data_IF_954667943380
#
_entry.id   IF_954667943380
#
_cell.length_a   1.000
_cell.length_b   1.000
_cell.length_c   1.000
_cell.angle_alpha   90.00
_cell.angle_beta   90.00
_cell.angle_gamma   90.00
#
_symmetry.space_group_name_H-M   'P 1'
#
loop_
_entity.id
_entity.type
_entity.pdbx_description
1 polymer ?
#
# COMPACT_ATOMS: atom_id res chain seq x y z
N UNK A 1 -42.26 44.25 54.59
CA UNK A 1 -42.58 45.45 54.51
C UNK A 1 -41.95 46.51 53.89
N UNK A 2 -42.23 47.51 52.49
CA UNK A 2 -41.36 48.38 51.75
C UNK A 2 -40.65 48.39 50.71
N UNK A 3 -41.59 48.47 49.83
CA UNK A 3 -41.16 48.79 48.10
C UNK A 3 -40.95 50.57 47.86
N UNK A 4 -40.84 51.22 47.22
CA UNK A 4 -39.56 51.00 46.02
C UNK A 4 -38.73 52.80 46.14
N UNK A 5 -37.35 53.02 45.60
CA UNK A 5 -37.60 53.81 44.27
C UNK A 5 -36.43 53.84 43.43
N UNK A 6 -36.74 53.91 42.22
CA UNK A 6 -36.60 53.65 41.21
C UNK A 6 -36.14 55.13 40.18
N UNK A 7 -34.97 55.12 39.50
CA UNK A 7 -34.69 56.34 38.45
C UNK A 7 -33.06 57.07 38.51
N UNK A 8 -32.81 57.17 37.29
CA UNK A 8 -33.02 57.31 36.27
C UNK A 8 -32.09 57.31 35.38
N UNK A 9 -32.18 56.79 33.69
CA UNK A 9 -31.02 56.96 32.73
C UNK A 9 -30.93 58.57 32.32
N UNK A 10 -29.90 58.94 31.56
CA UNK A 10 -29.43 59.74 30.60
C UNK A 10 -28.26 59.04 30.03
N UNK A 11 -27.86 59.20 28.51
CA UNK A 11 -26.80 59.37 27.56
C UNK A 11 -26.65 60.60 27.42
N UNK A 12 -25.43 60.97 26.96
CA UNK A 12 -25.27 61.69 25.84
C UNK A 12 -23.10 61.31 25.69
N UNK A 13 -23.46 61.30 24.21
CA UNK A 13 -22.13 60.91 23.26
C UNK A 13 -21.47 62.38 23.22
N UNK A 14 -19.92 62.43 22.65
CA UNK A 14 -19.23 63.39 23.03
C UNK A 14 -18.14 62.68 22.29
N UNK A 15 -17.82 62.78 20.76
CA UNK A 15 -16.38 62.75 20.25
C UNK A 15 -15.54 64.07 20.53
N UNK A 16 -14.57 63.41 20.73
CA UNK A 16 -13.33 64.30 20.26
C UNK A 16 -11.31 63.21 20.13
N UNK A 17 -11.46 63.38 19.32
CA UNK A 17 -10.58 62.87 18.36
C UNK A 17 -8.84 63.24 18.91
N UNK A 18 -7.83 62.63 18.09
CA UNK A 18 -6.66 62.85 18.06
C UNK A 18 -5.84 62.65 19.77
N UNK A 19 -4.96 61.82 19.66
CA UNK A 19 -3.52 62.00 18.74
C UNK A 19 -2.80 60.62 18.54
N UNK A 20 -2.67 60.19 17.48
CA UNK A 20 -1.74 59.16 16.84
C UNK A 20 -0.43 59.24 17.70
N UNK A 21 -0.09 57.88 18.23
CA UNK A 21 1.25 57.06 18.37
C UNK A 21 1.27 56.16 17.96
N UNK A 22 1.45 55.82 16.34
CA UNK A 22 1.88 54.90 15.99
C UNK A 22 3.18 53.88 16.55
N UNK A 23 2.99 53.16 17.15
CA UNK A 23 3.44 51.83 17.32
C UNK A 23 3.67 51.29 16.34
N UNK A 24 4.92 51.53 15.34
CA UNK A 24 5.28 51.15 14.34
C UNK A 24 6.19 49.13 14.67
N UNK A 25 5.11 48.27 15.21
CA UNK A 25 5.52 46.67 15.14
C UNK A 25 6.32 47.04 13.76
N UNK A 26 7.23 46.68 13.92
CA UNK A 26 7.94 46.48 12.75
C UNK A 26 7.70 44.70 12.10
N UNK A 27 6.32 44.18 11.87
CA UNK A 27 6.61 43.03 11.33
C UNK A 27 7.83 42.91 10.75
N UNK A 28 8.80 42.32 11.05
CA UNK A 28 9.75 41.63 9.98
C UNK A 28 8.63 40.80 9.07
N UNK A 29 8.35 40.94 7.78
CA UNK A 29 7.29 40.43 7.00
C UNK A 29 8.68 39.40 6.31
N UNK A 30 8.88 38.45 6.95
CA UNK A 30 9.52 37.61 6.39
C UNK A 30 8.60 36.67 5.24
N UNK A 31 8.58 37.97 4.25
CA UNK A 31 8.63 37.59 3.15
C UNK A 31 8.78 36.22 3.09
N UNK A 32 8.52 35.11 3.30
CA UNK A 32 8.11 33.63 1.99
C UNK A 32 8.32 33.52 1.05
N UNK A 33 9.41 34.29 0.42
CA UNK A 33 9.89 34.19 -0.99
C UNK A 33 8.92 32.98 -1.37
N UNK A 34 8.35 32.78 -2.66
CA UNK A 34 7.69 31.39 -3.39
C UNK A 34 8.94 31.34 -3.60
N UNK A 35 9.79 29.83 -2.96
CA UNK A 35 10.77 28.97 -3.90
C UNK A 35 9.50 28.51 -5.12
N UNK A 36 9.51 28.73 -5.93
CA UNK A 36 9.42 28.76 -7.41
C UNK A 36 10.45 28.15 -8.28
N UNK A 37 10.89 27.33 -7.65
CA UNK A 37 11.48 25.69 -8.15
C UNK A 37 10.58 24.32 -8.18
N UNK A 38 10.54 23.54 -8.99
CA UNK A 38 9.55 22.62 -9.06
C UNK A 38 9.96 21.52 -8.17
N UNK A 39 10.73 21.76 -6.85
CA UNK A 39 11.02 21.00 -6.10
C UNK A 39 10.86 21.39 -4.76
N UNK A 40 9.59 20.97 -4.00
CA UNK A 40 9.30 21.10 -2.20
C UNK A 40 10.38 20.61 -1.56
N UNK A 41 10.39 21.32 -0.55
CA UNK A 41 11.60 20.47 0.24
C UNK A 41 10.59 18.86 1.13
N UNK A 42 11.46 18.16 1.30
CA UNK A 42 10.76 17.02 1.83
C UNK A 42 10.49 17.28 3.19
N UNK A 43 9.16 16.95 3.86
CA UNK A 43 8.54 17.46 5.01
C UNK A 43 7.77 16.29 5.80
N UNK A 44 7.46 15.44 5.60
CA UNK A 44 6.63 14.28 5.67
C UNK A 44 7.40 13.43 6.67
N UNK A 45 7.51 13.23 7.91
CA UNK A 45 8.19 12.09 8.81
C UNK A 45 7.40 10.70 8.53
N UNK A 46 6.16 10.98 7.77
CA UNK A 46 5.72 9.54 7.79
C UNK A 46 6.46 8.49 6.71
N UNK A 47 7.19 9.01 5.61
CA UNK A 47 7.73 8.40 4.79
C UNK A 47 9.33 8.00 5.32
N UNK A 48 9.78 8.54 6.44
CA UNK A 48 10.86 8.04 6.92
C UNK A 48 10.72 6.79 7.50
N UNK A 49 9.65 6.49 8.25
CA UNK A 49 9.12 5.04 8.65
C UNK A 49 8.41 4.19 7.45
N UNK A 50 8.30 4.59 6.32
CA UNK A 50 7.70 3.75 4.97
C UNK A 50 6.43 3.12 5.04
N UNK A 51 5.61 3.34 6.22
CA UNK A 51 4.27 3.18 6.23
C UNK A 51 3.57 4.17 6.88
N UNK A 52 1.96 4.25 6.01
CA UNK A 52 0.84 5.57 6.51
C UNK A 52 -0.74 4.86 6.21
N UNK A 53 -1.20 5.39 6.82
CA UNK A 53 -2.47 5.28 7.46
C UNK A 53 -3.37 6.08 6.83
N UNK A 54 -4.27 6.23 5.58
CA UNK A 54 -5.04 7.49 5.43
C UNK A 54 -6.61 7.25 4.83
N UNK A 55 -7.32 7.79 5.27
CA UNK A 55 -8.38 7.91 5.01
C UNK A 55 -9.39 8.72 3.93
N UNK A 56 -9.68 7.89 3.05
CA UNK A 56 -9.55 8.39 1.68
C UNK A 56 -11.50 8.14 0.94
N UNK A 57 -11.31 8.99 0.20
CA UNK A 57 -12.52 8.88 -0.61
C UNK A 57 -12.56 8.82 -1.92
N UNK A 58 -13.96 7.79 -2.75
CA UNK A 58 -13.82 7.58 -4.02
C UNK A 58 -14.75 8.68 -4.98
N UNK A 59 -14.42 8.80 -6.23
CA UNK A 59 -15.55 10.12 -6.74
C UNK A 59 -17.15 9.82 -7.29
N UNK A 60 -17.56 8.67 -6.48
CA UNK A 60 -18.59 8.82 -5.68
C UNK A 60 -19.01 8.96 -4.83
N UNK A 61 -17.95 9.58 -3.63
CA UNK A 61 -18.24 9.85 -2.36
C UNK A 61 -18.28 8.93 -1.40
N UNK A 62 -17.84 7.52 -1.63
CA UNK A 62 -17.46 6.19 -0.79
C UNK A 62 -16.70 6.41 -0.03
N UNK A 63 -16.32 6.37 1.30
CA UNK A 63 -15.35 6.24 2.18
C UNK A 63 -14.66 5.23 2.29
N UNK A 64 -13.05 4.81 2.54
CA UNK A 64 -12.29 4.22 2.41
C UNK A 64 -11.06 3.90 3.70
N UNK A 65 -10.70 2.94 4.00
CA UNK A 65 -9.20 3.17 4.47
C UNK A 65 -8.17 2.69 3.80
N UNK A 66 -6.86 3.52 3.09
CA UNK A 66 -6.07 2.70 2.73
C UNK A 66 -4.33 2.93 3.81
N UNK A 67 -4.21 1.56 3.45
CA UNK A 67 -2.84 1.35 4.40
C UNK A 67 -1.70 1.05 2.77
N UNK A 68 -0.58 2.07 2.97
CA UNK A 68 0.22 1.90 2.19
C UNK A 68 1.93 1.81 3.20
N UNK A 69 2.42 0.82 2.08
CA UNK A 69 4.25 0.66 2.59
C UNK A 69 5.08 1.25 1.50
N UNK A 70 6.10 1.45 2.04
CA UNK A 70 7.03 1.68 1.18
C UNK A 70 8.11 0.77 1.46
N UNK A 71 8.99 0.48 1.16
CA UNK A 71 10.32 -0.60 1.11
C UNK A 71 10.25 -1.46 1.97
N UNK A 72 8.64 -2.39 1.39
CA UNK A 72 8.44 -3.29 2.64
C UNK A 72 7.98 -4.88 1.28
N UNK A 73 8.78 -4.91 0.67
CA UNK A 73 8.24 -5.90 -0.18
C UNK A 73 8.05 -7.09 0.14
N UNK A 74 8.78 -7.69 0.77
CA UNK A 74 8.79 -8.88 1.70
C UNK A 74 7.91 -9.04 2.31
N UNK A 75 7.10 -7.70 2.83
CA UNK A 75 5.82 -8.04 4.12
C UNK A 75 4.46 -8.02 3.19
N UNK A 76 3.84 -8.54 3.18
CA UNK A 76 2.67 -8.38 2.43
C UNK A 76 1.38 -8.86 3.46
N UNK A 77 0.03 -8.77 3.43
CA UNK A 77 -1.12 -8.65 4.37
C UNK A 77 -1.49 -9.77 3.76
N UNK A 78 -1.53 -10.57 2.30
CA UNK A 78 -1.92 -11.76 1.75
C UNK A 78 -0.97 -12.38 1.35
N UNK A 79 -1.01 -13.56 0.93
CA UNK A 79 0.39 -14.54 0.69
C UNK A 79 0.79 -13.97 -0.42
N UNK A 80 0.04 -12.83 -1.30
CA UNK A 80 0.70 -12.81 -2.88
C UNK A 80 0.47 -11.38 -3.09
N UNK A 81 1.27 -11.24 -4.51
CA UNK A 81 1.20 -9.24 -4.23
C UNK A 81 0.39 -9.04 -5.67
N UNK A 82 -1.16 -8.56 -5.19
CA UNK A 82 -1.35 -7.99 -6.71
C UNK A 82 -0.83 -6.99 -7.79
N UNK A 83 -0.78 -7.71 -9.05
CA UNK A 83 -0.06 -6.88 -9.96
C UNK A 83 -1.51 -5.55 -10.28
N UNK A 84 -1.35 -4.17 -9.97
CA UNK A 84 -2.01 -3.19 -10.55
C UNK A 84 -1.39 -2.68 -11.55
N UNK A 85 -1.86 -3.15 -12.56
CA UNK A 85 -1.20 -2.36 -14.38
C UNK A 85 -0.28 -3.82 -15.00
N UNK A 86 -0.56 -4.08 -16.00
CA UNK A 86 -0.06 -5.14 -16.57
C UNK A 86 1.26 -4.88 -17.46
N UNK A 87 1.88 -4.20 -16.76
CA UNK A 87 3.87 -4.30 -17.19
C UNK A 87 4.44 -5.06 -17.08
N UNK A 88 4.35 -6.50 -15.75
CA UNK A 88 4.71 -7.76 -15.94
C UNK A 88 4.42 -8.12 -16.57
N UNK A 89 5.14 -8.56 -17.53
CA UNK A 89 5.29 -10.15 -17.97
C UNK A 89 6.19 -10.69 -17.22
N UNK A 90 6.03 -11.83 -17.05
CA UNK A 90 6.60 -13.59 -16.91
C UNK A 90 8.19 -13.01 -17.66
N UNK A 91 8.95 -12.56 -16.81
CA UNK A 91 10.92 -12.92 -17.65
C UNK A 91 10.62 -13.52 -18.40
N UNK A 92 11.20 -13.10 -19.62
CA UNK A 92 10.93 -13.97 -20.27
C UNK A 92 12.84 -15.06 -19.98
N UNK A 93 12.99 -15.95 -19.31
CA UNK A 93 14.25 -17.12 -19.45
C UNK A 93 14.73 -17.33 -20.84
N UNK A 94 15.44 -17.41 -21.22
CA UNK A 94 15.98 -18.20 -22.96
C UNK A 94 16.15 -19.64 -22.76
N UNK A 95 15.85 -20.83 -23.16
CA UNK A 95 15.35 -21.80 -22.90
C UNK A 95 16.55 -22.14 -22.35
N UNK A 96 17.68 -22.30 -23.31
CA UNK A 96 18.80 -22.81 -23.18
C UNK A 96 19.77 -22.66 -21.66
N UNK A 97 19.26 -21.09 -21.19
CA UNK A 97 19.71 -20.56 -19.74
C UNK A 97 18.50 -21.63 -18.46
N UNK A 98 17.74 -22.04 -18.65
CA UNK A 98 16.58 -22.37 -18.01
C UNK A 98 17.28 -23.90 -18.02
N UNK A 99 17.60 -24.79 -18.99
CA UNK A 99 17.95 -26.12 -19.05
C UNK A 99 19.63 -26.26 -18.12
N UNK A 100 20.40 -25.53 -18.26
CA UNK A 100 21.59 -25.09 -17.63
C UNK A 100 21.33 -24.60 -16.18
N UNK A 101 20.20 -23.68 -15.82
CA UNK A 101 20.20 -23.42 -14.54
C UNK A 101 18.65 -23.30 -14.34
N UNK A 102 17.77 -24.20 -14.42
CA UNK A 102 15.94 -24.38 -13.55
C UNK A 102 15.41 -23.38 -12.78
N UNK A 103 16.65 -22.63 -12.14
CA UNK A 103 16.35 -21.62 -11.21
C UNK A 103 16.97 -20.02 -11.55
N UNK A 104 17.30 -19.85 -12.33
CA UNK A 104 17.88 -18.58 -13.20
C UNK A 104 16.37 -17.83 -13.44
N UNK A 105 16.27 -16.40 -12.73
CA UNK A 105 15.43 -16.02 -12.66
C UNK A 105 15.32 -14.66 -13.94
N UNK A 106 14.89 -14.40 -14.49
CA UNK A 106 14.81 -13.53 -15.58
C UNK A 106 14.70 -12.17 -15.13
N UNK A 107 15.54 -10.84 -15.39
CA UNK A 107 15.60 -9.95 -15.24
C UNK A 107 15.48 -9.09 -16.64
N UNK A 108 14.21 -9.25 -17.27
CA UNK A 108 13.58 -8.55 -18.20
C UNK A 108 12.31 -8.69 -17.95
N UNK A 109 11.40 -7.63 -17.91
CA UNK A 109 10.05 -7.19 -17.86
C UNK A 109 9.99 -6.61 -19.41
N UNK A 110 8.86 -7.19 -20.28
CA UNK A 110 8.18 -6.57 -21.35
C UNK A 110 7.48 -5.36 -21.59
N UNK A 111 7.60 -4.49 -22.69
CA UNK A 111 6.28 -3.55 -22.52
C UNK A 111 5.18 -4.08 -22.06
N UNK A 112 4.31 -3.30 -21.97
CA UNK A 112 2.35 -3.52 -21.84
C UNK A 112 2.31 -3.91 -23.32
N UNK A 113 2.60 -3.09 -24.51
CA UNK A 113 2.13 -3.32 -26.00
C UNK A 113 2.30 -4.64 -26.72
N UNK A 114 3.18 -5.54 -26.48
CA UNK A 114 3.13 -6.57 -26.82
C UNK A 114 2.12 -7.96 -26.44
N UNK A 115 1.86 -7.60 -25.58
CA UNK A 115 0.56 -8.71 -24.17
C UNK A 115 -0.42 -7.84 -24.61
N UNK A 116 -1.13 -6.68 -25.15
CA UNK A 116 -2.21 -6.69 -25.94
C UNK A 116 -2.80 -7.54 -27.32
N UNK A 117 -1.63 -7.92 -27.87
CA UNK A 117 -1.85 -8.35 -29.23
C UNK A 117 -1.80 -9.77 -29.03
N UNK A 118 -1.58 -10.70 -27.54
CA UNK A 118 -1.20 -11.77 -27.56
C UNK A 118 -2.52 -12.55 -26.31
N UNK A 119 -2.85 -11.70 -25.32
CA UNK A 119 -3.56 -12.46 -24.03
C UNK A 119 -4.46 -11.77 -23.87
N UNK A 120 -5.24 -10.85 -24.44
CA UNK A 120 -6.39 -9.83 -24.35
C UNK A 120 -6.26 -9.28 -22.98
N UNK A 121 -7.59 -8.85 -22.84
CA UNK A 121 -7.75 -7.65 -21.43
C UNK A 121 -7.76 -7.73 -20.04
N UNK A 122 -7.47 -9.22 -19.65
CA UNK A 122 -7.44 -9.68 -18.30
C UNK A 122 -5.90 -9.09 -17.51
N UNK A 123 -5.38 -8.16 -17.46
CA UNK A 123 -4.09 -7.94 -17.01
C UNK A 123 -4.69 -7.54 -15.88
N UNK A 124 -5.53 -7.58 -15.30
CA UNK A 124 -5.99 -7.12 -13.93
C UNK A 124 -6.35 -8.10 -12.74
N UNK A 125 -6.56 -9.53 -13.29
CA UNK A 125 -6.72 -10.59 -12.49
C UNK A 125 -5.65 -11.56 -12.32
N UNK A 126 -4.18 -10.70 -11.81
CA UNK A 126 -3.20 -11.86 -12.05
C UNK A 126 -2.13 -11.04 -10.29
N UNK A 127 -1.73 -12.19 -10.12
CA UNK A 127 -0.55 -11.68 -9.02
C UNK A 127 1.13 -12.32 -8.88
N UNK A 128 1.40 -12.42 -8.14
CA UNK A 128 3.03 -12.70 -8.08
C UNK A 128 3.16 -13.36 -6.67
N UNK A 129 3.99 -14.29 -6.86
CA UNK A 129 4.39 -15.17 -5.82
C UNK A 129 5.89 -14.54 -5.22
N UNK A 130 5.29 -14.34 -3.79
CA UNK A 130 6.72 -14.05 -2.94
C UNK A 130 8.14 -14.96 -2.93
N UNK A 131 9.13 -14.55 -4.05
CA UNK A 131 10.41 -15.31 -3.40
C UNK A 131 10.62 -16.08 -1.95
N UNK A 132 11.03 -16.88 -2.16
CA UNK A 132 11.43 -17.84 -1.00
C UNK A 132 10.45 -17.80 -0.35
N UNK A 133 9.19 -17.65 -0.44
CA UNK A 133 8.26 -17.77 0.48
C UNK A 133 7.59 -19.16 0.60
N UNK A 134 7.17 -19.99 1.69
CA UNK A 134 6.83 -21.52 1.68
C UNK A 134 5.34 -21.12 1.95
N UNK A 135 4.58 -21.71 0.69
CA UNK A 135 3.87 -21.62 0.56
C UNK A 135 3.58 -23.02 1.07
N UNK A 136 2.19 -23.44 1.54
CA UNK A 136 1.45 -24.60 2.15
C UNK A 136 0.63 -25.55 1.26
N UNK A 137 0.42 -24.73 -0.30
CA UNK A 137 0.18 -25.89 -1.36
C UNK A 137 1.26 -24.97 -2.44
N UNK A 138 2.01 -25.66 -2.90
CA UNK A 138 2.49 -25.46 -4.10
C UNK A 138 1.79 -25.12 -5.35
N UNK A 139 2.05 -23.69 -5.66
CA UNK A 139 1.52 -23.27 -6.78
C UNK A 139 1.92 -23.77 -7.78
N UNK A 140 1.50 -23.91 -9.24
CA UNK A 140 1.94 -24.99 -10.40
C UNK A 140 2.89 -23.75 -10.45
N UNK A 141 4.20 -24.13 -10.84
CA UNK A 141 5.15 -23.72 -11.67
C UNK A 141 4.94 -23.31 -13.64
N UNK A 142 4.03 -22.49 -13.56
CA UNK A 142 3.53 -22.13 -14.63
C UNK A 142 3.81 -21.77 -15.59
N UNK A 143 5.32 -21.98 -15.98
CA UNK A 143 6.24 -22.14 -17.30
C UNK A 143 5.34 -21.87 -18.56
N UNK A 144 4.61 -21.38 -18.86
CA UNK A 144 4.44 -21.16 -20.48
C UNK A 144 5.66 -21.46 -21.33
N UNK A 145 5.82 -22.18 -21.94
CA UNK A 145 6.46 -22.33 -23.19
C UNK A 145 5.77 -21.13 -24.20
N UNK A 146 6.33 -19.93 -24.88
CA UNK A 146 5.74 -19.14 -25.46
C UNK A 146 6.13 -19.22 -26.55
N UNK A 147 5.29 -20.45 -27.33
CA UNK A 147 5.25 -20.64 -28.61
C UNK A 147 5.84 -19.66 -29.64
N UNK A 148 7.11 -20.19 -30.24
CA UNK A 148 7.81 -19.27 -30.99
C UNK A 148 8.50 -18.00 -30.72
N UNK A 149 9.51 -18.32 -29.60
CA UNK A 149 10.24 -17.24 -28.91
C UNK A 149 11.40 -18.23 -28.12
N UNK A 150 12.80 -17.49 -28.47
CA UNK A 150 13.83 -18.01 -27.69
C UNK A 150 13.29 -18.15 -25.85
N UNK A 151 12.47 -17.99 -25.60
CA UNK A 151 12.44 -17.89 -24.12
C UNK A 151 11.01 -18.56 -23.45
N UNK A 152 10.95 -18.96 -21.85
CA UNK A 152 9.90 -19.47 -21.45
C UNK A 152 9.70 -18.35 -20.47
N UNK A 153 8.17 -18.44 -20.20
CA UNK A 153 7.88 -17.55 -19.21
C UNK A 153 8.72 -18.15 -17.71
N UNK A 154 8.56 -17.30 -16.55
CA UNK A 154 9.23 -17.37 -15.55
C UNK A 154 8.16 -17.76 -14.40
N UNK A 155 7.04 -17.97 -14.93
CA UNK A 155 6.03 -18.61 -13.77
C UNK A 155 6.18 -17.35 -12.54
N UNK A 156 5.94 -16.35 -12.73
CA UNK A 156 6.36 -15.39 -11.41
C UNK A 156 4.46 -14.98 -11.52
N UNK A 157 4.17 -14.73 -12.61
CA UNK A 157 2.70 -14.37 -12.58
C UNK A 157 1.45 -15.55 -12.67
N UNK A 158 0.35 -15.69 -11.66
CA UNK A 158 -0.83 -16.37 -11.43
C UNK A 158 -2.08 -15.80 -11.49
N UNK A 159 -2.72 -16.99 -12.13
CA UNK A 159 -4.17 -16.14 -12.29
C UNK A 159 -4.78 -16.51 -10.49
N UNK A 160 -5.54 -15.37 -10.15
CA UNK A 160 -6.38 -15.20 -9.13
C UNK A 160 -7.02 -16.87 -9.06
N UNK A 161 -7.68 -17.64 -9.92
CA UNK A 161 -8.24 -18.87 -9.13
C UNK A 161 -7.24 -19.84 -8.85
N UNK A 162 -6.30 -19.57 -8.60
CA UNK A 162 -5.13 -20.36 -8.09
C UNK A 162 -5.19 -20.09 -6.60
N UNK A 163 -5.54 -19.05 -6.19
CA UNK A 163 -6.02 -19.13 -4.66
C UNK A 163 -7.07 -19.96 -4.22
N UNK A 164 -7.93 -20.15 -4.61
CA UNK A 164 -8.73 -21.54 -4.72
C UNK A 164 -8.71 -22.00 -2.88
N UNK A 165 -7.60 -22.53 -3.24
CA UNK A 165 -7.25 -23.55 -1.75
C UNK A 165 -6.82 -22.97 -0.99
N UNK A 166 -6.40 -21.19 -0.97
CA UNK A 166 -5.59 -20.47 0.43
C UNK A 166 -6.93 -20.19 0.99
N UNK A 167 -6.50 -20.06 2.53
CA UNK A 167 -7.47 -19.60 3.65
C UNK A 167 -7.83 -18.17 3.45
N UNK A 168 -9.30 -17.62 3.12
CA UNK A 168 -9.65 -16.13 2.70
C UNK A 168 -9.14 -15.51 3.28
N UNK A 169 -8.73 -15.31 4.50
CA UNK A 169 -7.76 -14.21 5.29
C UNK A 169 -6.30 -13.98 4.33
N UNK A 170 -5.81 -14.95 3.72
CA UNK A 170 -4.42 -15.23 3.06
C UNK A 170 -4.95 -14.71 1.36
N UNK A 171 -5.78 -14.78 0.79
CA UNK A 171 -6.39 -14.23 -0.58
C UNK A 171 -5.98 -12.71 -0.28
N UNK A 172 -5.98 -12.07 -1.82
CA UNK A 172 -5.98 -10.84 -2.22
C UNK A 172 -7.02 -10.15 -1.88
N UNK A 173 -8.34 -10.52 -1.52
CA UNK A 173 -9.45 -9.61 -1.05
C UNK A 173 -10.10 -10.75 -0.25
N UNK A 174 -10.06 -10.47 0.86
CA UNK A 174 -11.11 -11.15 2.04
C UNK A 174 -11.74 -9.89 2.95
N UNK A 175 -13.01 -10.98 3.59
CA UNK A 175 -13.92 -9.76 4.05
C UNK A 175 -13.63 -9.87 5.66
N UNK A 176 -13.42 -9.35 6.69
CA UNK A 176 -13.10 -8.55 8.00
C UNK A 176 -14.49 -8.42 8.67
N UNK A 177 -14.99 -9.04 10.04
CA UNK A 177 -16.38 -8.92 10.59
C UNK A 177 -15.88 -8.56 11.98
N UNK A 178 -14.87 -8.50 12.65
CA UNK A 178 -14.33 -8.49 13.92
C UNK A 178 -13.22 -7.83 13.67
N UNK A 179 -12.43 -7.43 15.07
CA UNK A 179 -11.11 -7.13 15.29
C UNK A 179 -10.52 -8.42 15.26
N UNK A 180 -11.13 -10.16 15.73
CA UNK A 180 -9.56 -11.06 15.78
C UNK A 180 -9.79 -11.35 14.05
N UNK A 181 -10.85 -11.20 13.63
CA UNK A 181 -10.03 -11.56 12.03
C UNK A 181 -9.38 -10.28 11.52
N UNK A 182 -9.63 -9.02 12.14
CA UNK A 182 -8.47 -8.11 11.45
C UNK A 182 -7.22 -8.03 11.91
N UNK A 183 -7.07 -8.75 13.41
CA UNK A 183 -5.71 -8.95 13.53
C UNK A 183 -4.90 -10.11 12.59
N UNK A 184 -5.81 -11.30 12.42
CA UNK A 184 -5.17 -11.86 11.45
C UNK A 184 -4.71 -11.62 10.06
N UNK A 185 -6.34 -10.89 9.29
CA UNK A 185 -5.56 -10.08 8.35
C UNK A 185 -4.77 -9.18 8.33
N UNK A 186 -4.13 -8.83 9.29
CA UNK A 186 -2.97 -7.83 9.42
C UNK A 186 -1.88 -8.78 10.01
N UNK A 187 -1.87 -9.98 10.26
CA UNK A 187 -0.75 -10.58 10.03
C UNK A 187 -0.31 -10.51 11.77
N UNK A 188 -0.76 -10.25 12.96
CA UNK A 188 -0.69 -10.11 13.96
C UNK A 188 -0.57 -10.95 15.05
N UNK A 189 -0.89 -12.46 14.55
CA UNK A 189 -1.12 -13.30 15.39
C UNK A 189 0.32 -14.30 15.66
N UNK A 190 0.47 -15.09 16.33
CA UNK A 190 1.63 -15.74 16.66
C UNK A 190 2.53 -16.75 15.57
N UNK A 191 1.44 -17.68 15.46
CA UNK A 191 1.55 -18.20 14.04
C UNK A 191 2.08 -17.49 12.55
N UNK A 192 1.53 -16.61 12.08
CA UNK A 192 1.73 -15.82 11.31
C UNK A 192 2.99 -14.79 11.18
N UNK A 193 3.19 -14.23 12.60
CA UNK A 193 4.56 -13.89 12.73
C UNK A 193 5.82 -14.55 12.68
N UNK A 194 5.51 -15.50 13.52
CA UNK A 194 6.53 -17.01 13.23
C UNK A 194 6.94 -17.09 11.80
N UNK A 195 5.96 -17.38 10.82
CA UNK A 195 6.22 -17.61 9.54
C UNK A 195 6.52 -16.71 8.83
N UNK A 196 6.31 -15.34 9.07
CA UNK A 196 6.99 -14.51 8.58
C UNK A 196 8.93 -14.47 8.78
N UNK A 197 9.00 -14.45 10.40
CA UNK A 197 10.14 -14.69 10.81
C UNK A 197 11.16 -15.65 10.18
N UNK A 198 10.58 -16.51 10.15
CA UNK A 198 11.22 -17.41 9.20
C UNK A 198 11.72 -17.38 8.35
N UNK A 199 10.59 -16.56 7.23
CA UNK A 199 10.96 -15.91 5.86
C UNK A 199 12.26 -15.19 6.05
N UNK A 200 11.83 -14.28 6.88
CA UNK A 200 12.81 -12.88 6.73
C UNK A 200 14.40 -13.51 6.76
N UNK A 201 14.25 -14.26 7.93
CA UNK A 201 15.94 -15.04 7.94
C UNK A 201 16.47 -15.77 6.97
N UNK A 202 15.71 -16.65 5.72
CA UNK A 202 16.17 -17.11 4.69
C UNK A 202 16.48 -16.16 4.12
N UNK A 203 15.95 -15.11 3.81
CA UNK A 203 16.48 -13.87 2.65
C UNK A 203 17.37 -13.62 3.34
N UNK A 204 17.63 -13.12 4.67
CA UNK A 204 18.78 -12.69 5.03
C UNK A 204 19.92 -13.33 4.86
N UNK A 205 20.02 -14.90 4.93
CA UNK A 205 20.70 -16.18 4.74
C UNK A 205 21.15 -16.05 2.78
N UNK A 206 20.19 -15.84 1.97
CA UNK A 206 20.38 -15.90 0.77
C UNK A 206 21.20 -14.59 0.60
N UNK A 207 20.74 -13.59 0.77
CA UNK A 207 21.27 -12.02 0.48
C UNK A 207 22.64 -12.02 1.01
N UNK A 208 22.83 -11.87 2.04
CA UNK A 208 23.35 -11.25 2.53
C UNK A 208 24.70 -12.16 3.67
N UNK A 209 24.38 -13.46 3.98
CA UNK A 209 25.57 -14.53 4.27
C UNK A 209 26.82 -14.38 4.37
N UNK A 210 27.46 -13.99 3.10
CA UNK A 210 28.74 -13.37 2.64
C UNK A 210 28.96 -12.15 3.52
N UNK A 211 28.56 -11.20 3.55
CA UNK A 211 28.49 -9.79 3.82
C UNK A 211 28.43 -9.45 5.67
N UNK A 212 28.02 -10.36 6.25
CA UNK A 212 27.73 -10.33 7.88
C UNK A 212 28.76 -11.22 8.71
N UNK A 213 29.20 -11.43 9.48
CA UNK A 213 29.71 -11.66 10.86
C UNK A 213 28.96 -11.75 12.13
N UNK A 214 27.56 -12.11 11.67
CA UNK A 214 27.03 -12.03 13.01
C UNK A 214 25.56 -12.63 12.35
N UNK A 215 24.91 -13.68 12.70
CA UNK A 215 23.17 -13.76 13.11
C UNK A 215 22.60 -12.79 13.11
N UNK A 216 21.78 -11.96 12.46
CA UNK A 216 20.55 -11.30 12.65
C UNK A 216 19.59 -11.54 13.91
N UNK A 217 19.03 -10.85 14.45
CA UNK A 217 18.27 -11.70 15.90
C UNK A 217 16.87 -11.10 14.72
N UNK A 218 16.34 -11.73 15.68
CA UNK A 218 14.48 -11.51 15.18
C UNK A 218 13.84 -10.13 15.62
N UNK A 219 14.30 -9.60 16.63
CA UNK A 219 13.88 -7.88 16.74
C UNK A 219 14.44 -6.75 15.65
N UNK A 220 15.69 -7.22 15.14
CA UNK A 220 16.18 -6.76 14.17
C UNK A 220 15.49 -7.14 12.83
N UNK A 221 15.33 -8.12 12.81
CA UNK A 221 13.97 -8.78 11.30
C UNK A 221 12.84 -8.07 11.46
N UNK A 222 12.78 -7.97 12.88
CA UNK A 222 11.45 -7.53 12.93
C UNK A 222 10.93 -5.86 12.47
N UNK A 223 12.02 -4.94 12.61
CA UNK A 223 12.26 -3.84 12.41
C UNK A 223 12.59 -3.36 11.07
N UNK A 224 13.40 -4.34 10.42
CA UNK A 224 13.67 -4.13 9.01
C UNK A 224 12.70 -4.56 7.79
N UNK A 225 11.96 -5.28 8.50
CA UNK A 225 10.72 -6.32 7.55
C UNK A 225 9.30 -5.98 8.11
N UNK A 226 8.72 -5.63 8.82
CA UNK A 226 7.39 -4.93 9.15
C UNK A 226 7.33 -3.81 9.30
N UNK A 227 5.87 -3.45 8.69
CA UNK A 227 5.84 -1.84 8.51
C UNK A 227 5.54 -1.09 9.83
N UNK A 228 5.11 -1.91 10.87
CA UNK A 228 4.49 -1.69 11.88
C UNK A 228 5.35 -0.40 12.99
N UNK A 229 4.55 0.67 13.08
CA UNK A 229 4.94 2.14 13.78
C UNK A 229 3.75 1.90 14.59
N UNK A 230 3.81 3.42 15.60
CA UNK A 230 3.46 3.71 16.32
C UNK A 230 2.19 5.03 15.60
N UNK A 231 2.12 5.20 14.77
CA UNK A 231 1.19 5.31 13.98
C UNK A 231 0.26 4.22 12.77
N UNK A 232 0.91 3.41 12.10
CA UNK A 232 1.13 2.61 11.76
C UNK A 232 0.61 0.90 12.84
N UNK A 233 -0.57 0.65 13.50
CA UNK A 233 -0.19 -0.33 13.98
C UNK A 233 -1.59 -0.62 14.19
N UNK A 234 -2.26 -2.03 15.18
CA UNK A 234 -4.00 -2.70 15.21
C UNK A 234 -4.47 -1.42 15.32
N UNK A 235 -3.93 -1.11 16.48
CA UNK A 235 -5.01 0.07 17.55
C UNK A 235 -5.10 1.67 16.54
N UNK A 236 -4.27 1.99 15.65
CA UNK A 236 -4.62 2.99 15.05
C UNK A 236 -5.53 2.69 13.83
N UNK A 237 -4.98 1.54 12.99
CA UNK A 237 -5.70 1.29 12.01
C UNK A 237 -7.81 0.77 12.61
N UNK A 238 -7.85 -0.01 13.80
CA UNK A 238 -9.31 -0.29 14.77
C UNK A 238 -10.03 1.08 14.87
N UNK A 239 -9.09 2.01 15.50
CA UNK A 239 -9.56 3.39 15.71
C UNK A 239 -10.83 3.76 14.76
N UNK A 240 -10.12 4.17 13.34
CA UNK A 240 -11.24 4.64 11.97
C UNK A 240 -11.78 3.56 11.77
N UNK A 241 -12.30 2.32 12.20
CA UNK A 241 -13.40 1.55 11.93
C UNK A 241 -14.29 1.52 12.87
N UNK A 242 -15.32 0.94 12.10
CA UNK A 242 -16.87 0.87 12.78
C UNK A 242 -17.18 -0.81 12.65
N UNK A 243 -16.96 -1.51 13.28
CA UNK A 243 -17.17 -2.86 13.21
C UNK A 243 -18.77 -2.71 14.00
N UNK A 244 -19.31 -2.27 14.39
CA UNK A 244 -20.61 -2.44 14.94
C UNK A 244 -21.79 -1.89 13.68
N UNK A 245 -20.98 -0.86 12.89
CA UNK A 245 -22.07 -0.38 11.67
C UNK A 245 -21.73 -1.00 10.25
N UNK A 246 -20.04 -1.93 10.28
CA UNK A 246 -19.44 -2.22 8.94
C UNK A 246 -19.14 -3.71 9.06
N UNK A 247 -18.87 -4.88 8.29
CA UNK A 247 -18.12 -5.67 7.86
C UNK A 247 -16.85 -4.81 6.71
N UNK A 248 -16.05 -5.18 6.23
CA UNK A 248 -14.78 -4.52 5.43
C UNK A 248 -14.18 -5.45 4.76
N UNK A 249 -14.03 -4.97 3.29
CA UNK A 249 -13.33 -5.73 2.17
C UNK A 249 -12.01 -5.52 2.21
N UNK A 250 -11.24 -6.32 2.59
CA UNK A 250 -9.36 -5.65 2.75
C UNK A 250 -9.27 -5.90 1.25
N UNK A 251 -8.91 -5.39 0.63
CA UNK A 251 -8.06 -5.55 -1.03
C UNK A 251 -6.88 -5.32 -0.60
N UNK A 252 -5.59 -5.83 -0.39
CA UNK A 252 -4.68 -6.34 -0.18
C UNK A 252 -3.33 -6.28 -1.52
N UNK A 253 -2.20 -5.52 -0.84
CA UNK A 253 -0.96 -5.64 -1.59
C UNK A 253 -1.08 -5.20 -2.66
N UNK A 254 -1.45 -4.26 -3.57
CA UNK A 254 -1.54 -3.85 -4.92
C UNK A 254 -0.19 -2.82 -4.99
N UNK A 255 0.03 -3.39 -6.36
CA UNK A 255 1.53 -3.11 -6.42
C UNK A 255 1.12 -3.00 -7.96
N UNK A 256 1.75 -1.26 -8.15
CA UNK A 256 1.78 -0.49 -9.05
C UNK A 256 3.35 -1.15 -9.84
N UNK A 257 2.97 -0.96 -11.24
CA UNK A 257 4.27 -1.14 -12.05
C UNK A 257 4.92 0.16 -12.61
N UNK A 258 4.40 1.23 -12.52
CA UNK A 258 4.52 2.88 -12.89
C UNK A 258 5.48 3.41 -11.93
N UNK A 259 6.63 2.92 -11.69
CA UNK A 259 7.75 3.74 -11.34
C UNK A 259 8.95 2.99 -11.93
N UNK A 260 10.29 3.84 -11.49
CA UNK A 260 11.74 3.31 -11.55
C UNK A 260 12.20 2.99 -9.44
N UNK A 261 12.81 1.89 -9.72
CA UNK A 261 12.88 1.38 -8.21
C UNK A 261 13.91 2.22 -7.78
N UNK A 262 14.79 3.31 -8.72
CA UNK A 262 15.43 4.32 -8.13
C UNK A 262 14.76 5.65 -7.58
N UNK A 263 13.05 5.66 -8.07
CA UNK A 263 12.50 6.53 -7.83
C UNK A 263 12.51 6.65 -6.43
N UNK A 264 12.81 7.47 -4.95
CA UNK A 264 12.16 7.33 -3.60
C UNK A 264 10.98 8.41 -3.97
N UNK A 265 10.37 8.25 -2.84
CA UNK A 265 8.88 8.87 -2.42
C UNK A 265 8.65 9.85 -1.99
N UNK A 266 7.87 10.76 -2.61
CA UNK A 266 7.88 12.01 -1.79
C UNK A 266 6.20 12.38 -0.85
N UNK A 267 5.25 11.43 -1.48
CA UNK A 267 4.19 11.54 -0.68
C UNK A 267 3.46 9.88 -0.34
N UNK A 268 3.53 9.37 0.66
CA UNK A 268 2.76 8.49 0.90
C UNK A 268 1.66 7.80 0.81
N UNK A 269 0.97 9.40 0.79
CA UNK A 269 -0.90 9.53 0.68
C UNK A 269 -1.30 8.93 -0.96
N UNK A 270 -0.18 9.08 -1.96
CA UNK A 270 -0.18 8.71 -3.44
C UNK A 270 0.20 7.62 -3.86
N UNK A 271 -0.07 7.33 -4.78
CA UNK A 271 -0.36 6.02 -5.75
C UNK A 271 -1.45 5.68 -6.38
N UNK A 272 -1.77 3.97 -5.78
CA UNK A 272 -2.99 3.43 -6.27
C UNK A 272 -3.93 3.91 -5.54
N UNK A 273 -5.16 4.22 -6.14
CA UNK A 273 -6.42 4.44 -5.26
C UNK A 273 -7.89 4.03 -5.97
N UNK A 274 -8.82 3.62 -5.29
CA UNK A 274 -10.10 2.99 -5.60
C UNK A 274 -11.01 4.37 -6.02
N UNK A 275 -10.75 4.70 -7.27
CA UNK A 275 -12.04 5.82 -7.93
C UNK A 275 -13.10 5.23 -8.10
N UNK A 276 -13.32 4.30 -7.85
CA UNK A 276 -15.22 3.84 -7.45
C UNK A 276 -15.08 2.52 -7.17
N UNK A 277 -16.28 1.99 -6.42
CA UNK A 277 -16.79 0.23 -6.38
C UNK A 277 -17.54 0.37 -6.46
N UNK A 278 -18.71 -1.04 -6.58
CA UNK A 278 -19.78 -1.38 -6.91
C UNK A 278 -19.66 -3.01 -6.60
N UNK A 279 -20.75 -3.32 -5.14
CA UNK A 279 -21.01 -4.32 -5.21
C UNK A 279 -22.53 -4.97 -5.30
N UNK A 280 -22.53 -6.00 -5.92
CA UNK A 280 -24.12 -6.59 -6.21
C UNK A 280 -24.00 -7.71 -5.11
N UNK A 281 -24.56 -8.11 -3.93
CA UNK A 281 -24.97 -8.45 -3.27
C UNK A 281 -25.74 -10.13 -3.56
N UNK A 282 -26.79 -9.70 -4.67
CA UNK A 282 -27.24 -10.71 -4.95
C UNK A 282 -27.02 -11.48 -6.30
N UNK A 283 -25.90 -11.37 -6.94
CA UNK A 283 -25.11 -11.79 -7.94
C UNK A 283 -23.53 -11.77 -7.87
N UNK A 284 -23.55 -11.75 -6.30
CA UNK A 284 -21.95 -12.28 -5.52
C UNK A 284 -21.22 -11.24 -6.51
N UNK A 285 -20.98 -10.01 -7.04
CA UNK A 285 -20.54 -9.85 -8.41
C UNK A 285 -19.41 -8.11 -7.45
N UNK A 286 -17.93 -8.26 -7.41
CA UNK A 286 -17.31 -6.96 -6.64
C UNK A 286 -16.58 -6.03 -8.08
N UNK A 287 -16.88 -4.84 -8.43
CA UNK A 287 -16.43 -4.30 -9.43
C UNK A 287 -15.49 -3.10 -8.29
N UNK A 288 -14.13 -3.18 -8.78
CA UNK A 288 -13.77 -2.15 -8.05
C UNK A 288 -12.89 -1.93 -9.59
N UNK A 289 -13.13 -0.20 -9.60
CA UNK A 289 -12.09 0.88 -10.60
C UNK A 289 -11.13 1.71 -9.63
N UNK A 290 -9.70 0.70 -10.04
CA UNK A 290 -8.83 1.64 -9.42
C UNK A 290 -8.55 3.22 -10.19
N UNK A 291 -7.70 3.80 -9.34
CA UNK A 291 -6.52 4.85 -10.47
C UNK A 291 -5.53 5.58 -9.60
N UNK A 292 -4.44 5.45 -10.41
CA UNK A 292 -3.36 6.00 -9.78
C UNK A 292 -3.19 7.60 -9.77
N UNK A 293 -2.58 8.22 -8.87
CA UNK A 293 -1.83 9.33 -8.32
C UNK A 293 -0.47 9.17 -8.58
N UNK A 294 -0.62 10.01 -9.61
CA UNK A 294 0.99 10.35 -10.06
C UNK A 294 1.88 10.73 -8.75
N UNK A 295 2.76 9.82 -8.43
CA UNK A 295 3.95 10.04 -7.28
C UNK A 295 4.40 11.85 -8.06
N UNK A 296 5.33 12.19 -6.66
CA UNK A 296 5.76 13.19 -7.21
C UNK A 296 7.32 13.08 -7.52
N UNK A 297 7.99 13.64 -8.31
CA UNK A 297 9.77 12.51 -8.68
C UNK A 297 9.71 13.30 -7.21
N UNK A 298 10.21 12.16 -6.68
CA UNK A 298 11.38 12.29 -5.38
C UNK A 298 12.31 13.38 -5.79
N UNK A 299 13.27 14.33 -5.10
CA UNK A 299 14.06 15.08 -5.23
C UNK A 299 15.05 14.39 -5.30
N UNK A 300 16.03 15.20 -6.38
CA UNK A 300 17.40 14.40 -6.79
C UNK A 300 18.18 13.56 -5.72
N UNK A 301 18.22 14.44 -4.49
CA UNK A 301 18.83 14.09 -3.54
C UNK A 301 17.94 13.56 -2.19
N UNK A 302 17.44 12.95 -2.54
CA UNK A 302 16.37 12.35 -1.36
C UNK A 302 17.49 10.95 -1.09
N UNK A 303 17.38 10.79 0.38
CA UNK A 303 18.12 9.86 0.49
C UNK A 303 17.87 8.30 -0.62
N UNK A 304 18.80 7.52 -1.47
CA UNK A 304 18.87 6.73 -2.19
C UNK A 304 18.65 6.07 -0.74
N UNK A 305 18.21 4.21 -0.61
CA UNK A 305 18.09 3.57 0.00
C UNK A 305 19.38 2.58 -0.48
N UNK A 306 20.40 2.75 0.94
CA UNK A 306 21.33 1.71 0.58
C UNK A 306 21.50 0.54 0.12
N UNK A 307 20.13 -0.11 0.12
CA UNK A 307 19.72 -1.00 -1.49
C UNK A 307 20.21 -0.76 -2.57
N UNK A 308 21.22 -0.24 -3.22
CA UNK A 308 21.96 -0.42 -4.40
C UNK A 308 21.58 -1.00 -5.12
N UNK A 309 21.34 -2.76 -4.84
CA UNK A 309 20.84 -4.18 -5.83
C UNK A 309 19.43 -4.22 -6.07
N UNK A 310 18.18 -3.61 -6.08
CA UNK A 310 17.11 -3.25 -6.25
C UNK A 310 16.69 -2.68 -7.47
N UNK A 311 17.07 -2.33 -8.41
CA UNK A 311 17.05 -1.82 -9.75
C UNK A 311 15.32 -2.26 -10.62
N UNK A 312 15.30 -3.27 -9.43
CA UNK A 312 14.26 -4.01 -10.72
C UNK A 312 12.93 -4.13 -9.63
N UNK A 313 13.07 -2.95 -8.41
CA UNK A 313 11.66 -3.42 -7.56
C UNK A 313 11.15 -1.91 -6.94
N UNK A 314 9.66 -2.37 -7.34
CA UNK A 314 8.72 -1.69 -7.29
C UNK A 314 8.20 -1.69 -5.65
N UNK A 315 9.06 -0.49 -4.77
CA UNK A 315 9.00 -0.30 -3.11
C UNK A 315 7.19 -0.22 -2.57
N UNK A 316 6.38 -0.02 -3.39
CA UNK A 316 5.06 0.66 -2.70
C UNK A 316 4.20 -0.02 -2.88
N UNK A 317 3.66 -0.60 -1.74
CA UNK A 317 2.27 -1.53 -1.73
C UNK A 317 1.06 -1.15 -1.32
N UNK A 318 -0.12 -0.99 -1.85
CA UNK A 318 -1.41 -0.24 -1.57
C UNK A 318 -2.45 -1.36 -1.44
N UNK A 319 -2.94 -0.90 0.03
CA UNK A 319 -4.24 -2.00 0.46
C UNK A 319 -5.45 -1.24 1.47
N UNK A 320 -6.55 -1.96 0.99
CA UNK A 320 -7.92 -0.58 0.88
C UNK A 320 -9.17 -1.67 1.69
N UNK A 321 -9.38 -1.41 3.13
CA UNK A 321 -10.47 -1.52 3.42
C UNK A 321 -11.74 -1.03 3.54
N UNK A 322 -12.44 -1.42 2.19
CA UNK A 322 -13.42 -0.89 1.80
C UNK A 322 -15.01 -1.55 2.93
N UNK A 323 -15.44 -0.17 3.85
CA UNK A 323 -16.38 -0.78 4.65
C UNK A 323 -18.01 -1.04 3.77
N UNK A 324 -18.80 -2.21 3.95
CA UNK A 324 -19.69 -2.82 3.84
C UNK A 324 -20.65 -2.85 5.36
N UNK A 325 -21.99 -2.20 4.75
CA UNK A 325 -23.09 -2.39 6.12
C UNK A 325 -23.25 -3.62 6.42
N UNK A 326 -23.46 -3.60 7.97
CA UNK A 326 -23.06 -4.99 8.71
C UNK A 326 -24.21 -5.69 8.15
N UNK A 327 -23.35 -7.05 8.36
CA UNK A 327 -24.65 -8.49 7.43
C UNK A 327 -25.27 -8.18 6.15
N UNK A 328 -24.91 -7.06 5.00
CA UNK A 328 -25.08 -7.15 3.50
C UNK A 328 -24.10 -8.89 3.20
N UNK A 329 -23.00 -8.78 3.66
CA UNK A 329 -22.41 -10.00 3.35
C UNK A 329 -22.09 -10.31 4.14
N UNK A 330 -22.41 -12.19 4.80
CA UNK A 330 -22.02 -13.25 5.71
C UNK A 330 -21.05 -13.57 5.38
N UNK A 331 -20.39 -13.89 4.38
CA UNK A 331 -19.21 -14.75 3.71
C UNK A 331 -19.28 -14.62 2.46
N UNK A 332 -17.33 -13.97 2.46
CA UNK A 332 -16.72 -13.73 0.92
C UNK A 332 -15.81 -14.71 0.61
N UNK A 333 -15.39 -15.34 -0.50
CA UNK A 333 -14.30 -16.02 -1.06
C UNK A 333 -14.13 -14.90 -2.48
N UNK A 334 -13.27 -14.92 -2.73
CA UNK A 334 -12.90 -14.26 -4.12
C UNK A 334 -12.54 -14.97 -5.20
N UNK A 335 -12.61 -16.52 -5.13
CA UNK A 335 -12.81 -17.29 -6.12
C UNK A 335 -14.31 -17.12 -6.56
N UNK A 336 -15.20 -16.93 -5.98
CA UNK A 336 -16.88 -17.18 -5.93
C UNK A 336 -17.49 -15.91 -6.20
N UNK A 337 -16.42 -14.71 -6.13
CA UNK A 337 -17.04 -13.31 -6.19
C UNK A 337 -16.59 -12.30 -7.63
#
# INVERSE_FOLDING_TARGET
>A
MLSPILKYKKKTFLILLSSSTFVTTTTALIACVPKTGPYAPFDNKSILNGSGLFEKTTEDNKSYLQLNTWNFMDFTFSDFQWIFEGIWTNGKIEKARKDINPHAVSGRVIEASWLEQVQGSDRFLKFVKKFMWQYEQELPNNTVDVEDSRYIDSGYIHDFKEQTNYPNHLKSISLIKNEKELKQALRLDDQTREKYLKYFKALEEHFYSLLRDRKITQDELSKKYLPWTDTFNFDSIKTKMDFKKYNYLFVKDLRSTLGDGNAGIADLNKGIKIKSYKIEHESQKLNIIFSYDKEVYPCHNCPLDDALDHSWSWKRLSSMLIPIEKNKISEFNMNDW
#
